data_IF_764866697246
#
_entry.id   IF_764866697246
#
_cell.length_a   1.000
_cell.length_b   1.000
_cell.length_c   1.000
_cell.angle_alpha   90.00
_cell.angle_beta   90.00
_cell.angle_gamma   90.00
#
_symmetry.space_group_name_H-M   'P 1'
#
loop_
_entity.id
_entity.type
_entity.pdbx_description
1 polymer ?
#
# COMPACT_ATOMS: atom_id res chain seq x y z
N UNK A 1 -16.97 -20.45 -9.01
CA UNK A 1 -16.77 -19.69 -8.25
C UNK A 1 -16.52 -19.63 -8.03
N UNK A 2 -16.47 -19.02 -8.52
CA UNK A 2 -16.04 -18.83 -7.93
C UNK A 2 -16.08 -17.38 -7.13
N UNK A 3 -15.87 -17.63 -7.04
CA UNK A 3 -16.09 -16.96 -6.57
C UNK A 3 -15.19 -16.59 -6.20
N UNK A 4 -14.65 -16.48 -5.65
CA UNK A 4 -13.89 -15.74 -5.71
C UNK A 4 -13.68 -13.98 -6.03
N UNK A 5 -14.52 -13.85 -6.55
CA UNK A 5 -14.47 -12.24 -6.58
C UNK A 5 -14.36 -11.69 -5.33
N UNK A 6 -14.30 -11.93 -4.38
CA UNK A 6 -14.49 -11.16 -3.17
C UNK A 6 -13.31 -10.65 -2.67
N UNK A 7 -12.38 -11.95 -3.14
CA UNK A 7 -10.91 -11.67 -2.26
C UNK A 7 -10.22 -10.95 -3.32
N UNK A 8 -10.49 -9.58 -3.13
CA UNK A 8 -9.49 -8.59 -4.02
C UNK A 8 -8.46 -8.05 -3.30
N UNK A 9 -7.60 -7.73 -3.88
CA UNK A 9 -6.24 -7.09 -3.19
C UNK A 9 -7.03 -5.28 -3.64
N UNK A 10 -6.56 -4.72 -2.65
CA UNK A 10 -7.11 -2.95 -3.11
C UNK A 10 -5.21 -2.66 -2.63
N UNK A 11 -5.61 -1.64 -4.30
CA UNK A 11 -4.44 -1.05 -4.40
C UNK A 11 -4.35 0.31 -4.03
N UNK A 12 -3.16 0.55 -3.31
CA UNK A 12 -3.35 2.16 -2.98
C UNK A 12 -2.02 2.75 -3.35
N UNK A 13 -1.99 4.27 -3.51
CA UNK A 13 -0.54 4.88 -4.08
C UNK A 13 -0.31 5.85 -3.02
N UNK A 14 1.24 5.55 -2.42
CA UNK A 14 1.37 6.90 -1.82
C UNK A 14 2.34 7.80 -2.22
N UNK A 15 3.01 8.65 -1.65
CA UNK A 15 4.35 9.36 -1.93
C UNK A 15 4.81 9.53 -0.38
N UNK A 16 5.56 8.81 -0.68
CA UNK A 16 6.49 8.90 1.01
C UNK A 16 7.76 9.53 0.46
N UNK A 17 8.35 9.91 1.83
CA UNK A 17 10.13 10.58 1.80
C UNK A 17 10.83 9.28 1.56
N UNK A 18 11.61 9.73 0.04
CA UNK A 18 12.52 9.19 -0.25
C UNK A 18 13.56 8.16 0.10
N UNK A 19 13.69 8.84 0.69
CA UNK A 19 14.84 8.24 1.66
C UNK A 19 14.22 7.08 3.08
N UNK A 20 12.97 6.47 3.30
CA UNK A 20 12.24 5.83 3.53
C UNK A 20 12.22 4.99 3.18
N UNK A 21 11.46 5.04 1.72
CA UNK A 21 11.10 4.02 1.18
C UNK A 21 11.26 2.38 1.49
N UNK A 22 12.82 2.16 1.61
CA UNK A 22 13.29 0.95 2.31
C UNK A 22 12.87 0.46 3.23
N UNK A 23 12.95 1.57 4.58
CA UNK A 23 12.05 1.02 5.79
C UNK A 23 10.95 0.86 5.91
N UNK A 24 9.82 1.56 4.62
CA UNK A 24 8.38 1.17 4.41
C UNK A 24 8.06 -0.51 3.93
N UNK A 25 9.53 -0.71 2.95
CA UNK A 25 9.24 -1.97 2.18
C UNK A 25 9.51 -2.80 3.03
N UNK A 26 10.39 -2.52 4.07
CA UNK A 26 10.85 -3.91 5.25
C UNK A 26 10.08 -4.00 6.18
N UNK A 27 9.28 -2.86 6.50
CA UNK A 27 8.06 -2.76 7.60
C UNK A 27 7.01 -3.70 7.26
N UNK A 28 6.58 -3.63 5.68
CA UNK A 28 5.73 -4.08 5.20
C UNK A 28 6.12 -5.84 5.38
N UNK A 29 7.14 -6.08 4.71
CA UNK A 29 7.02 -7.81 4.78
C UNK A 29 7.98 -8.20 5.95
N UNK A 30 7.60 -7.51 6.91
CA UNK A 30 7.85 -8.16 8.28
C UNK A 30 6.71 -8.66 8.58
N UNK A 31 5.56 -7.89 7.89
CA UNK A 31 4.02 -8.85 8.20
C UNK A 31 3.75 -9.66 6.86
N UNK A 32 4.03 -11.10 6.87
CA UNK A 32 3.85 -12.06 5.69
C UNK A 32 2.32 -11.74 5.30
N UNK A 33 2.66 -11.86 3.93
CA UNK A 33 1.38 -11.96 3.01
C UNK A 33 0.35 -10.72 3.28
N UNK A 34 0.64 -9.38 4.14
CA UNK A 34 0.08 -8.54 4.22
C UNK A 34 -0.19 -7.18 3.10
N UNK A 35 0.90 -7.14 2.33
CA UNK A 35 1.28 -6.12 1.80
C UNK A 35 2.44 -6.44 0.44
N UNK A 36 2.48 -5.53 -0.18
CA UNK A 36 3.34 -5.60 -1.09
C UNK A 36 3.98 -4.14 -1.51
N UNK A 37 5.34 -3.66 -1.14
CA UNK A 37 5.33 -2.35 -2.03
C UNK A 37 6.30 -2.44 -3.14
N UNK A 38 5.45 -1.67 -4.52
CA UNK A 38 6.17 -1.37 -5.80
C UNK A 38 6.80 0.19 -5.74
N UNK A 39 7.93 0.52 -5.88
CA UNK A 39 8.37 1.95 -6.33
C UNK A 39 8.58 1.96 -7.17
N UNK A 40 6.80 3.11 -7.51
CA UNK A 40 7.13 3.39 -9.20
C UNK A 40 7.99 4.91 -9.38
N UNK A 41 8.28 5.26 -8.73
CA UNK A 41 9.64 6.56 -8.82
C UNK A 41 9.87 6.77 -7.76
N UNK A 42 11.36 5.82 -8.24
CA UNK A 42 11.69 6.13 -6.69
C UNK A 42 12.37 7.76 -6.43
N UNK A 43 12.75 9.09 -7.31
CA UNK A 43 13.04 9.85 -7.25
C UNK A 43 12.15 10.81 -6.46
N UNK A 44 10.86 10.54 -7.10
CA UNK A 44 9.76 11.67 -6.13
C UNK A 44 9.38 10.50 -5.16
N UNK A 45 9.10 9.54 -4.73
CA UNK A 45 8.85 9.01 -3.81
C UNK A 45 7.69 8.35 -3.91
N UNK A 46 7.60 7.91 -5.27
CA UNK A 46 6.05 7.48 -5.60
C UNK A 46 5.90 5.98 -5.37
N UNK A 47 4.86 5.56 -4.28
CA UNK A 47 5.25 3.60 -4.35
C UNK A 47 3.86 3.24 -4.37
N UNK A 48 3.54 1.71 -4.71
CA UNK A 48 1.85 1.67 -4.99
C UNK A 48 2.17 -0.01 -4.32
N UNK A 49 1.12 0.07 -3.14
CA UNK A 49 0.99 -1.00 -2.00
C UNK A 49 -0.43 -1.87 -2.47
N UNK A 50 -0.39 -2.92 -2.64
CA UNK A 50 -1.30 -4.04 -2.84
C UNK A 50 -1.69 -4.31 -1.30
N UNK A 51 -2.53 -4.25 -0.71
CA UNK A 51 -2.90 -4.87 0.00
C UNK A 51 -3.82 -5.99 -0.06
N UNK A 52 -3.53 -7.50 0.75
CA UNK A 52 -4.27 -8.10 0.93
C UNK A 52 -6.02 -8.25 1.73
N UNK A 53 -6.48 -9.16 0.65
CA UNK A 53 -7.87 -8.92 1.64
C UNK A 53 -7.87 -9.11 2.94
N UNK A 54 -8.97 -8.59 3.50
CA UNK A 54 -8.78 -9.12 5.15
C UNK A 54 -7.64 -8.05 5.71
N UNK A 55 -6.77 -7.53 5.41
CA UNK A 55 -5.72 -7.04 5.65
C UNK A 55 -5.60 -5.38 6.05
N UNK A 56 -6.44 -4.71 5.37
CA UNK A 56 -6.87 -3.75 5.09
C UNK A 56 -6.76 -2.39 6.69
N UNK A 57 -7.82 -3.44 7.34
CA UNK A 57 -7.62 -2.70 8.82
C UNK A 57 -6.33 -2.91 9.63
N UNK A 58 -5.45 -3.50 9.55
CA UNK A 58 -4.15 -3.75 10.09
C UNK A 58 -3.18 -2.98 9.26
N UNK A 59 -3.55 -2.60 7.85
CA UNK A 59 -2.57 -2.17 7.30
C UNK A 59 -2.71 -0.56 7.49
N UNK A 60 -3.81 0.07 7.92
CA UNK A 60 -4.05 1.04 7.82
C UNK A 60 -3.72 1.61 9.11
N UNK A 61 -3.77 0.52 10.25
CA UNK A 61 -2.78 0.84 11.74
C UNK A 61 -1.64 1.23 11.49
N UNK A 62 -0.92 0.57 10.64
CA UNK A 62 0.46 0.36 10.62
C UNK A 62 0.57 1.94 9.65
N UNK A 63 -0.23 2.22 8.74
CA UNK A 63 0.41 3.18 7.90
C UNK A 63 -0.02 4.60 8.91
N UNK A 64 -0.71 5.12 10.06
CA UNK A 64 -1.38 5.47 10.72
C UNK A 64 -0.16 6.13 11.54
N UNK A 65 0.35 5.18 11.99
CA UNK A 65 1.53 5.29 12.83
C UNK A 65 2.66 5.83 12.07
N UNK A 66 3.16 5.03 11.16
CA UNK A 66 4.52 5.31 10.68
C UNK A 66 3.98 7.19 10.43
N UNK A 67 3.05 7.68 9.83
CA UNK A 67 2.84 8.92 9.37
C UNK A 67 3.21 10.16 10.23
N UNK A 68 3.12 9.50 11.67
CA UNK A 68 3.88 10.17 12.54
C UNK A 68 5.52 10.27 12.45
N UNK A 69 6.35 9.52 12.10
CA UNK A 69 7.21 9.73 11.94
C UNK A 69 7.85 9.48 10.47
N UNK A 70 7.15 9.79 9.48
CA UNK A 70 7.56 9.79 8.25
C UNK A 70 6.33 10.82 6.94
N UNK A 71 7.11 11.21 6.25
CA UNK A 71 5.96 11.88 5.28
C UNK A 71 5.42 10.45 4.43
N UNK A 72 3.68 10.30 4.73
CA UNK A 72 3.30 9.29 3.42
C UNK A 72 1.74 10.13 3.55
N UNK A 73 1.72 10.54 2.44
CA UNK A 73 0.62 11.10 1.81
C UNK A 73 -0.36 9.80 0.44
N UNK A 74 -1.54 10.19 0.62
CA UNK A 74 -2.31 9.17 -0.15
C UNK A 74 -2.53 9.93 -1.27
N UNK A 75 -2.12 9.57 -2.11
CA UNK A 75 -2.11 10.11 -3.98
C UNK A 75 -3.66 9.74 -4.18
N UNK A 76 -3.93 8.53 -4.30
CA UNK A 76 -4.85 7.71 -5.10
C UNK A 76 -5.15 6.62 -4.49
N UNK A 77 -6.97 6.22 -4.64
CA UNK A 77 -7.14 5.17 -3.92
C UNK A 77 -7.71 4.43 -5.34
N UNK A 78 -7.75 3.02 -5.17
CA UNK A 78 -8.14 2.80 -6.58
C UNK A 78 -8.71 1.26 -6.58
N UNK A 79 -10.11 1.07 -6.49
CA UNK A 79 -10.75 -0.57 -6.20
C UNK A 79 -10.46 -0.80 -7.77
N UNK A 80 -10.13 -2.10 -7.59
CA UNK A 80 -10.13 -2.77 -8.92
C UNK A 80 -11.19 -2.06 -10.35
N UNK A 81 -11.80 -1.57 -9.98
CA UNK A 81 -12.80 -1.55 -10.83
C UNK A 81 -12.92 -0.77 -11.11
N UNK A 82 -12.30 -0.02 -10.95
CA UNK A 82 -12.75 1.84 -11.53
C UNK A 82 -12.39 1.72 -12.75
N UNK A 83 -12.74 1.34 -13.36
CA UNK A 83 -12.59 1.45 -14.13
C UNK A 83 -12.88 1.94 -14.71
N UNK A 84 -12.92 2.11 -15.31
CA UNK A 84 -12.53 2.34 -15.97
C UNK A 84 -12.99 2.41 -16.87
N UNK A 85 -13.17 2.94 -17.18
CA UNK A 85 -13.14 3.12 -17.76
C UNK A 85 -13.11 3.18 -18.06
#
# INVERSE_FOLDING_TARGET
MFKSNNVQTLRRMYRVDTSQISFLKFILEAYEGMAQLTTLNPGLGFVEIYVAPGCMKDFEKIIMDLKKQMLIEVIEYSEENSDYR
#
